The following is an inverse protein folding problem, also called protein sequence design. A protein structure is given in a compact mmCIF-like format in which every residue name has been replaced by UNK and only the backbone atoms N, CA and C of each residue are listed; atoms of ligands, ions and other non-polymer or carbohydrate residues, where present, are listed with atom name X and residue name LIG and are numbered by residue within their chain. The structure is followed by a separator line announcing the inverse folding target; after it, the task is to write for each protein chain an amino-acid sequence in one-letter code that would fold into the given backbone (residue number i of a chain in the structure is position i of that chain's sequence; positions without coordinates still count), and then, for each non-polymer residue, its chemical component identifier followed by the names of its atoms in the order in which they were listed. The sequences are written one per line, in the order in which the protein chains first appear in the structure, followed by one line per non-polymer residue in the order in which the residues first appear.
data_IF_720824065338
#
_entry.id   IF_720824065338
#
_cell.length_a   1.000
_cell.length_b   1.000
_cell.length_c   1.000
_cell.angle_alpha   90.00
_cell.angle_beta   90.00
_cell.angle_gamma   90.00
#
_symmetry.space_group_name_H-M   'P 1'
#
loop_
_entity.id
_entity.type
_entity.pdbx_description
1 polymer ?
#
# COMPACT_ATOMS: atom_id res chain seq x y z
N UNK A 1 5.46 -13.32 14.23
CA UNK A 1 5.62 -13.64 13.08
C UNK A 1 4.17 -13.26 11.80
N UNK A 2 3.64 -12.51 11.64
CA UNK A 2 2.29 -11.88 11.23
C UNK A 2 3.39 -10.83 10.00
N UNK A 3 3.69 -9.58 11.18
CA UNK A 3 4.30 -8.77 10.71
C UNK A 3 5.17 -8.92 9.55
N UNK A 4 6.20 -9.45 10.14
CA UNK A 4 7.53 -10.35 9.11
C UNK A 4 6.94 -11.28 7.84
N UNK A 5 5.63 -11.77 8.01
CA UNK A 5 5.44 -12.32 6.68
C UNK A 5 4.76 -11.65 6.08
N UNK A 6 3.97 -10.38 6.12
CA UNK A 6 3.42 -9.59 5.54
C UNK A 6 4.75 -8.71 4.49
N UNK A 7 5.70 -7.93 5.62
CA UNK A 7 6.53 -7.34 4.69
C UNK A 7 8.23 -7.87 4.82
N UNK A 8 8.84 -7.87 3.56
CA UNK A 8 10.03 -8.14 3.93
C UNK A 8 10.93 -7.20 4.69
N UNK A 9 10.72 -5.61 4.64
CA UNK A 9 11.49 -4.84 5.37
C UNK A 9 10.88 -5.04 7.47
N UNK A 10 9.58 -5.69 7.28
CA UNK A 10 9.65 -6.05 9.24
C UNK A 10 10.29 -7.30 9.12
N UNK A 11 10.55 -8.27 8.31
CA UNK A 11 11.39 -9.67 7.99
C UNK A 11 12.48 -9.59 8.80
N UNK A 12 13.60 -8.19 7.58
CA UNK A 12 14.69 -7.57 7.75
C UNK A 12 15.01 -7.11 9.03
N UNK A 13 14.04 -6.31 9.66
CA UNK A 13 14.19 -5.35 10.97
C UNK A 13 14.21 -6.29 12.25
N UNK A 14 13.29 -7.29 11.82
CA UNK A 14 13.07 -8.35 13.55
C UNK A 14 13.99 -9.44 13.53
N UNK A 15 14.52 -10.11 12.17
CA UNK A 15 14.99 -11.16 12.61
C UNK A 15 16.38 -11.21 11.77
N UNK A 16 17.05 -10.12 11.08
CA UNK A 16 18.19 -10.06 10.13
C UNK A 16 19.08 -8.97 11.45
N UNK A 17 20.48 -9.28 10.88
CA UNK A 17 21.52 -7.99 11.36
C UNK A 17 21.31 -6.47 11.96
N UNK A 18 20.03 -6.38 11.63
CA UNK A 18 19.52 -4.75 12.63
C UNK A 18 19.91 -5.45 14.40
N UNK A 19 20.38 -4.08 14.84
CA UNK A 19 20.22 -3.88 16.67
C UNK A 19 18.90 -4.30 17.36
N UNK A 20 18.08 -3.86 16.10
CA UNK A 20 16.69 -3.69 16.58
C UNK A 20 15.89 -5.57 16.87
N UNK A 21 16.88 -6.63 16.09
CA UNK A 21 16.54 -8.30 16.39
C UNK A 21 17.08 -8.85 17.73
N UNK A 22 17.81 -7.99 17.81
CA UNK A 22 18.43 -8.09 19.55
C UNK A 22 17.49 -8.03 20.88
N UNK A 23 16.65 -6.90 20.40
CA UNK A 23 15.80 -6.64 21.36
C UNK A 23 14.22 -7.33 21.35
N UNK A 24 14.15 -7.37 22.51
CA UNK A 24 12.60 -8.05 23.10
C UNK A 24 11.23 -6.73 22.54
N UNK A 25 11.80 -5.54 22.74
CA UNK A 25 10.73 -4.44 22.28
C UNK A 25 11.36 -3.65 21.50
N UNK A 26 10.52 -3.08 20.88
CA UNK A 26 11.21 -1.76 19.63
C UNK A 26 9.88 -0.86 19.99
N UNK A 27 10.99 0.51 20.23
CA UNK A 27 9.95 1.22 20.26
C UNK A 27 9.78 2.30 19.40
N UNK A 28 8.36 2.86 18.72
CA UNK A 28 8.11 3.73 17.87
C UNK A 28 8.31 5.01 18.73
N UNK A 29 8.55 6.33 18.51
CA UNK A 29 8.61 7.71 19.48
C UNK A 29 7.49 8.15 18.63
N UNK A 30 7.24 7.73 17.26
CA UNK A 30 6.08 9.35 16.46
C UNK A 30 5.28 7.84 15.51
N UNK A 31 4.26 7.40 16.60
CA UNK A 31 3.13 6.26 15.46
C UNK A 31 2.18 7.23 15.00
N UNK A 32 2.40 7.79 14.04
CA UNK A 32 1.41 8.08 13.04
C UNK A 32 0.51 7.63 12.78
N UNK A 33 -1.41 8.07 12.46
CA UNK A 33 -2.39 7.32 11.45
C UNK A 33 -2.07 6.93 10.99
N UNK A 34 -1.42 6.53 9.97
CA UNK A 34 -1.08 5.85 8.89
C UNK A 34 -0.14 4.81 9.00
N UNK A 35 0.82 4.53 10.33
CA UNK A 35 1.20 3.61 11.04
C UNK A 35 0.21 2.27 11.69
N UNK A 36 -1.04 2.83 12.54
CA UNK A 36 -1.58 2.03 12.67
C UNK A 36 -2.76 1.70 12.01
N UNK A 37 -3.16 2.32 10.83
CA UNK A 37 -4.00 2.23 9.90
C UNK A 37 -3.48 0.97 8.94
N UNK A 38 -1.72 0.69 8.55
CA UNK A 38 -1.20 0.29 8.02
C UNK A 38 -1.16 -1.48 9.26
N UNK A 39 -1.07 -1.18 10.08
CA UNK A 39 -1.28 -2.40 10.66
C UNK A 39 -3.00 -2.89 11.12
N UNK A 40 -3.44 -2.49 11.20
CA UNK A 40 -5.04 -2.57 10.94
C UNK A 40 -5.23 -3.70 9.60
N UNK A 41 -4.47 -3.14 8.90
CA UNK A 41 -4.75 -3.89 7.02
C UNK A 41 -3.68 -5.14 7.46
N UNK A 42 -2.47 -4.83 7.81
CA UNK A 42 -1.70 -6.40 7.85
C UNK A 42 -2.54 -7.62 9.52
N UNK A 43 -3.22 -6.89 10.08
CA UNK A 43 -4.31 -8.27 10.74
C UNK A 43 -5.08 -8.34 10.76
N UNK A 44 -5.77 -7.67 9.17
CA UNK A 44 -7.26 -7.79 8.79
C UNK A 44 -8.56 -7.41 9.34
N UNK A 45 -8.26 -6.34 10.19
CA UNK A 45 -8.81 -6.07 10.97
C UNK A 45 -9.44 -4.07 10.50
N UNK A 46 -8.73 -3.56 9.75
CA UNK A 46 -8.84 -2.53 8.87
C UNK A 46 -9.33 -2.45 7.47
N UNK A 47 -10.38 -1.69 6.82
CA UNK A 47 -10.65 -1.40 5.47
C UNK A 47 -9.62 -0.56 4.52
N UNK A 48 -9.84 -0.19 3.13
CA UNK A 48 -9.38 0.44 2.11
C UNK A 48 -10.49 0.64 1.35
N UNK A 49 -10.37 2.65 2.11
CA UNK A 49 -11.41 3.11 1.47
C UNK A 49 -10.90 4.45 0.73
N UNK A 50 -11.97 5.61 0.13
CA UNK A 50 -11.10 6.43 -0.50
C UNK A 50 -10.22 7.16 -0.05
N UNK A 51 -10.75 7.53 1.12
CA UNK A 51 -9.87 8.62 2.29
C UNK A 51 -8.61 7.83 2.56
N UNK A 52 -8.30 7.08 2.97
CA UNK A 52 -6.94 5.84 3.17
C UNK A 52 -6.74 5.35 2.18
N UNK A 53 -7.18 5.47 0.93
CA UNK A 53 -6.01 4.71 0.22
C UNK A 53 -4.95 5.42 -0.34
N UNK A 54 -4.50 6.45 -0.31
CA UNK A 54 -3.41 7.37 -0.78
C UNK A 54 -2.48 6.57 0.28
N UNK A 55 -2.98 7.16 1.73
CA UNK A 55 -2.17 6.71 3.18
C UNK A 55 -1.88 5.35 2.54
N UNK A 56 -2.56 4.40 2.83
CA UNK A 56 -2.36 2.83 2.78
C UNK A 56 -1.81 2.53 1.54
N UNK A 57 -1.67 3.41 0.32
CA UNK A 57 -0.32 3.16 -0.43
C UNK A 57 0.77 3.32 -0.18
N UNK A 58 0.85 4.49 0.22
CA UNK A 58 2.30 5.48 0.74
C UNK A 58 3.09 4.34 2.18
N UNK A 59 2.47 3.77 3.16
CA UNK A 59 2.82 2.94 3.75
C UNK A 59 2.92 1.56 3.28
N UNK A 60 2.04 1.00 2.35
CA UNK A 60 2.72 -0.21 1.23
C UNK A 60 4.08 -0.27 0.82
N UNK A 61 4.46 1.00 0.11
CA UNK A 61 5.41 1.13 -0.35
C UNK A 61 7.15 1.34 -0.16
N UNK A 62 6.82 2.27 1.40
CA UNK A 62 7.68 2.71 2.36
C UNK A 62 7.66 1.66 3.43
N UNK A 63 6.88 0.33 4.03
CA UNK A 63 7.54 -0.75 4.40
C UNK A 63 7.04 -1.92 3.54
N UNK A 64 7.20 -1.89 1.99
CA UNK A 64 7.44 -3.11 1.46
C UNK A 64 6.58 -3.75 1.92
N UNK A 65 4.96 -4.04 1.43
CA UNK A 65 3.93 -4.46 2.31
C UNK A 65 3.21 -5.07 0.64
N UNK A 66 3.90 -6.05 -0.03
CA UNK A 66 3.35 -6.48 -1.40
C UNK A 66 2.09 -6.89 -1.24
N UNK A 67 1.01 -7.64 -0.42
CA UNK A 67 -0.56 -8.00 -0.29
C UNK A 67 -1.40 -6.81 -0.72
N UNK A 68 -0.75 -5.42 -0.25
CA UNK A 68 -1.54 -4.32 -0.24
C UNK A 68 -1.17 -3.96 -1.86
N UNK A 69 -0.08 -3.50 -2.34
CA UNK A 69 0.10 -3.38 -3.61
C UNK A 69 -0.32 -3.99 -5.17
N UNK A 70 -0.35 -5.47 -4.70
CA UNK A 70 -1.11 -6.30 -5.42
C UNK A 70 -2.60 -6.42 -5.49
N UNK A 71 -2.87 -5.53 -4.86
CA UNK A 71 -4.64 -5.45 -4.96
C UNK A 71 -4.90 -4.46 -5.83
N UNK A 72 -4.45 -4.07 -7.04
CA UNK A 72 -4.30 -3.05 -8.11
C UNK A 72 -5.95 -3.72 -8.75
N UNK A 73 -6.30 -4.91 -8.84
CA UNK A 73 -7.96 -5.33 -9.13
C UNK A 73 -8.86 -4.31 -8.43
N UNK A 74 -8.70 -4.32 -7.66
CA UNK A 74 -9.73 -3.87 -6.14
C UNK A 74 -9.94 -2.34 -6.72
N UNK A 75 -8.48 -2.31 -7.05
CA UNK A 75 -8.90 -0.63 -7.37
C UNK A 75 -9.39 0.46 -8.77
N UNK A 76 -10.07 -0.74 -9.90
CA UNK A 76 -9.80 -0.88 -10.90
C UNK A 76 -11.64 -1.22 -11.28
N UNK A 77 -12.03 -1.29 -9.92
CA UNK A 77 -13.62 -1.29 -10.48
C UNK A 77 -14.25 -2.85 -9.33
N UNK A 78 -13.71 -3.09 -8.71
CA UNK A 78 -14.24 -5.04 -7.96
C UNK A 78 -14.27 -3.97 -6.24
N UNK A 79 -13.71 -3.07 -6.42
CA UNK A 79 -14.33 -2.41 -4.89
C UNK A 79 -15.65 -1.84 -4.49
N UNK A 80 -15.76 -1.76 -3.49
CA UNK A 80 -17.09 -1.12 -3.02
C UNK A 80 -17.44 0.68 -3.42
N UNK A 81 -16.06 1.19 -3.76
CA UNK A 81 -16.40 2.55 -4.32
C UNK A 81 -15.26 3.15 -5.74
N UNK A 82 -15.89 4.15 -6.13
CA UNK A 82 -15.12 4.22 -7.11
C UNK A 82 -14.60 5.49 -7.53
N UNK A 83 -12.98 4.93 -7.51
CA UNK A 83 -11.96 6.12 -7.68
C UNK A 83 -11.75 6.67 -8.68
N UNK A 84 -12.07 7.85 -9.13
CA UNK A 84 -11.53 8.78 -10.29
C UNK A 84 -10.79 8.29 -11.54
N UNK A 85 -10.79 8.52 -12.46
CA UNK A 85 -9.46 7.83 -13.25
C UNK A 85 -8.13 9.07 -13.04
N UNK A 86 -8.02 9.61 -13.04
CA UNK A 86 -6.98 10.91 -13.08
C UNK A 86 -6.35 10.85 -11.42
N UNK A 87 -7.04 10.47 -10.66
CA UNK A 87 -6.41 9.88 -9.15
C UNK A 87 -6.06 8.30 -9.62
N UNK A 88 -6.42 7.38 -10.29
CA UNK A 88 -5.75 6.10 -10.36
C UNK A 88 -4.82 6.24 -11.25
N UNK A 89 -4.87 6.91 -12.53
CA UNK A 89 -3.48 7.01 -13.13
C UNK A 89 -2.13 7.57 -12.07
N UNK A 90 -2.48 8.76 -11.16
CA UNK A 90 -1.77 9.24 -10.61
C UNK A 90 -1.03 8.06 -9.81
N UNK A 91 -2.08 7.48 -8.62
CA UNK A 91 -1.29 6.75 -7.85
C UNK A 91 -0.74 5.47 -8.37
N UNK A 92 -1.17 4.82 -9.63
CA UNK A 92 -0.36 3.56 -10.50
C UNK A 92 1.05 4.26 -11.00
N UNK A 93 1.56 5.63 -11.48
CA UNK A 93 2.67 5.95 -11.84
C UNK A 93 3.25 6.39 -10.61
N UNK A 94 2.80 7.11 -9.59
CA UNK A 94 3.78 7.28 -7.77
C UNK A 94 4.20 6.07 -7.41
N UNK A 95 3.06 5.26 -7.51
CA UNK A 95 3.59 3.64 -6.71
C UNK A 95 3.86 2.58 -7.63
N UNK A 96 4.09 2.90 -8.41
CA UNK A 96 4.35 1.54 -9.67
C UNK A 96 3.29 0.74 -9.86
N UNK A 97 2.22 0.89 -10.17
CA UNK A 97 1.47 0.16 -9.86
C UNK A 97 0.85 -0.26 -11.31
N UNK A 98 1.79 -1.11 -12.15
CA UNK A 98 1.47 -1.57 -13.61
C UNK A 98 0.44 -2.11 -13.82
N UNK A 99 -0.42 -3.02 -13.13
CA UNK A 99 -1.58 -3.14 -14.23
C UNK A 99 -2.65 -2.44 -13.71
N UNK A 100 -2.64 -1.62 -12.92
CA UNK A 100 -3.72 -0.52 -12.68
C UNK A 100 -2.98 0.99 -13.84
N UNK A 101 -1.73 1.21 -13.77
CA UNK A 101 -1.26 2.30 -15.07
C UNK A 101 -1.96 1.31 -16.37
N UNK A 102 -1.44 0.51 -16.70
CA UNK A 102 -2.13 -0.73 -18.17
C UNK A 102 -3.41 -0.36 -18.62
N UNK A 103 -4.43 -0.66 -17.07
CA UNK A 103 -5.64 -0.32 -17.37
C UNK A 103 -6.24 0.86 -17.66
N UNK A 104 -5.77 1.95 -16.69
CA UNK A 104 -6.16 3.34 -16.81
C UNK A 104 -5.86 3.58 -18.51
N UNK A 105 -4.72 3.29 -18.96
CA UNK A 105 -4.31 3.81 -20.90
C UNK A 105 -5.06 2.66 -21.46
N UNK A 106 -5.67 1.70 -21.45
CA UNK A 106 -6.93 0.91 -22.12
C UNK A 106 -7.86 1.62 -22.16
N UNK A 107 -8.26 2.93 -21.39
CA UNK A 107 -9.31 3.37 -21.39
C UNK A 107 -9.38 4.73 -21.63
N UNK A 108 -8.86 5.05 -21.64
CA UNK A 108 -8.24 6.49 -21.72
C UNK A 108 -8.46 6.74 -23.57
N UNK A 109 -9.68 7.41 -23.73
CA UNK A 109 -9.60 8.34 -24.87
C UNK A 109 -8.93 8.71 -25.75
N UNK A 110 -7.95 8.90 -26.28
CA UNK A 110 -6.53 9.60 -27.17
C UNK A 110 -6.72 10.98 -27.35
N UNK A 111 -8.10 11.40 -26.73
CA UNK A 111 -8.26 12.97 -26.84
C UNK A 111 -7.68 14.00 -26.15
N UNK A 112 -6.89 13.16 -24.71
CA UNK A 112 -6.71 14.21 -23.92
C UNK A 112 -4.98 14.70 -23.99
N UNK A 113 -4.53 14.18 -25.42
CA UNK A 113 -2.72 14.55 -25.09
C UNK A 113 -2.63 15.45 -26.56
N UNK A 114 -3.68 16.05 -26.24
CA UNK A 114 -3.31 17.21 -27.93
C UNK A 114 -3.72 18.89 -27.30
#
# INVERSE_FOLDING_TARGET
QILAHASPYFEALLYHNFKESQKKEIVMNDVSVEIVTMLELIYDTGKIDEKNLHQVLKMADQFDIPRIRKKENWMMGDGEFLIPRHIQLFLSDHYKLHTLKTACWKLCPIKWMK
#
